data_IF_882070650137
#
_entry.id   IF_882070650137
#
_cell.length_a   1.000
_cell.length_b   1.000
_cell.length_c   1.000
_cell.angle_alpha   90.00
_cell.angle_beta   90.00
_cell.angle_gamma   90.00
#
_symmetry.space_group_name_H-M   'P 1'
#
loop_
_entity.id
_entity.type
_entity.pdbx_description
1 polymer ?
#
# COMPACT_ATOMS: atom_id res chain seq x y z
N UNK A 1 -34.93 -23.04 -24.57
CA UNK A 1 -33.76 -23.19 -25.83
C UNK A 1 -34.01 -22.19 -27.31
N UNK A 2 -35.04 -22.58 -27.26
CA UNK A 2 -35.42 -21.97 -28.90
C UNK A 2 -34.97 -20.91 -29.72
N UNK A 3 -35.33 -19.73 -28.74
CA UNK A 3 -34.51 -18.28 -28.76
C UNK A 3 -33.24 -17.94 -29.21
N UNK A 4 -32.68 -19.59 -28.63
CA UNK A 4 -31.10 -18.62 -28.66
C UNK A 4 -30.36 -19.50 -29.80
N UNK A 5 -30.78 -20.58 -30.99
CA UNK A 5 -29.85 -20.89 -31.83
C UNK A 5 -29.66 -19.85 -33.21
N UNK A 6 -29.28 -20.21 -33.74
CA UNK A 6 -28.66 -19.30 -35.41
C UNK A 6 -29.64 -19.11 -36.30
N UNK A 7 -30.39 -20.72 -36.14
CA UNK A 7 -30.89 -20.93 -37.60
C UNK A 7 -32.65 -20.48 -37.84
N UNK A 8 -33.09 -19.49 -37.16
CA UNK A 8 -34.00 -19.15 -37.11
C UNK A 8 -34.03 -17.46 -38.33
N UNK A 9 -35.07 -17.38 -38.99
CA UNK A 9 -34.82 -15.99 -39.96
C UNK A 9 -35.19 -14.97 -39.00
N UNK A 10 -34.21 -13.94 -39.40
CA UNK A 10 -34.21 -12.55 -38.46
C UNK A 10 -35.06 -12.09 -38.99
N UNK A 11 -36.27 -11.90 -37.89
CA UNK A 11 -37.85 -10.95 -37.91
C UNK A 11 -38.25 -10.17 -37.22
N UNK A 12 -38.39 -8.83 -37.10
CA UNK A 12 -38.48 -8.08 -35.76
C UNK A 12 -38.86 -8.53 -34.56
N UNK A 13 -40.13 -9.72 -34.57
CA UNK A 13 -40.70 -10.25 -33.70
C UNK A 13 -39.96 -11.46 -32.76
N UNK A 14 -39.13 -11.91 -33.69
CA UNK A 14 -37.59 -12.77 -33.39
C UNK A 14 -36.32 -12.08 -32.26
N UNK A 15 -36.29 -10.60 -33.08
CA UNK A 15 -35.48 -9.45 -32.70
C UNK A 15 -35.95 -8.96 -31.16
N UNK A 16 -36.80 -8.68 -30.64
CA UNK A 16 -37.64 -8.47 -29.58
C UNK A 16 -37.71 -9.80 -28.77
N UNK A 17 -38.23 -10.71 -29.22
CA UNK A 17 -38.33 -11.76 -28.28
C UNK A 17 -36.71 -11.99 -27.34
N UNK A 18 -35.79 -12.17 -28.71
CA UNK A 18 -34.16 -12.46 -28.30
C UNK A 18 -33.67 -11.45 -27.40
N UNK A 19 -33.82 -10.03 -27.43
CA UNK A 19 -34.04 -8.68 -26.73
C UNK A 19 -34.58 -8.59 -25.36
N UNK A 20 -35.52 -8.93 -25.09
CA UNK A 20 -36.16 -9.30 -24.17
C UNK A 20 -36.00 -10.76 -23.47
N UNK A 21 -35.44 -11.81 -24.42
CA UNK A 21 -34.15 -12.60 -23.11
C UNK A 21 -33.27 -12.20 -22.89
N UNK A 22 -32.52 -11.80 -23.35
CA UNK A 22 -31.25 -11.24 -22.44
C UNK A 22 -31.89 -9.56 -21.78
N UNK A 23 -32.79 -8.83 -21.87
CA UNK A 23 -32.89 -7.97 -20.75
C UNK A 23 -33.41 -8.93 -19.39
N UNK A 24 -34.38 -10.33 -19.43
CA UNK A 24 -34.74 -10.58 -18.55
C UNK A 24 -33.21 -11.73 -17.88
N UNK A 25 -32.56 -12.09 -18.78
CA UNK A 25 -30.88 -12.38 -18.45
C UNK A 25 -29.90 -11.52 -17.48
N UNK A 26 -30.76 -10.32 -17.45
CA UNK A 26 -29.59 -9.18 -17.21
C UNK A 26 -28.87 -8.57 -17.97
N UNK A 27 -28.76 -8.74 -19.10
CA UNK A 27 -27.72 -8.33 -20.23
C UNK A 27 -28.97 -7.07 -20.88
N UNK A 28 -29.22 -5.91 -20.42
CA UNK A 28 -29.70 -4.43 -20.86
C UNK A 28 -28.97 -4.00 -21.74
N UNK A 29 -27.79 -3.80 -21.51
CA UNK A 29 -26.81 -3.45 -22.77
C UNK A 29 -26.88 -4.10 -23.99
N UNK A 30 -27.27 -5.67 -24.10
CA UNK A 30 -27.09 -6.14 -25.43
C UNK A 30 -28.61 -6.47 -25.79
N UNK A 31 -29.44 -5.84 -25.14
CA UNK A 31 -31.00 -6.23 -25.63
C UNK A 31 -31.24 -4.95 -25.60
N UNK A 32 -30.52 -3.90 -25.41
CA UNK A 32 -31.36 -1.78 -25.95
C UNK A 32 -31.60 -2.07 -27.43
N UNK A 33 -30.18 -2.58 -28.27
CA UNK A 33 -30.83 -2.11 -29.28
C UNK A 33 -31.47 -2.21 -30.21
N UNK A 34 -31.95 -3.85 -29.76
CA UNK A 34 -32.87 -4.52 -30.34
C UNK A 34 -34.52 -4.36 -30.40
N UNK A 35 -34.45 -3.77 -28.11
CA UNK A 35 -35.54 -3.18 -27.81
C UNK A 35 -35.70 -2.08 -29.01
N UNK A 36 -35.12 -1.34 -28.97
CA UNK A 36 -35.62 0.01 -29.47
C UNK A 36 -35.99 -0.02 -30.57
N UNK A 37 -35.14 -0.88 -31.75
CA UNK A 37 -35.49 -1.26 -32.99
C UNK A 37 -36.88 -1.76 -33.17
N UNK A 38 -37.64 -2.70 -32.25
CA UNK A 38 -38.83 -3.33 -31.88
C UNK A 38 -39.80 -2.62 -31.65
N UNK A 39 -39.58 -1.34 -30.78
CA UNK A 39 -40.87 -0.02 -30.57
C UNK A 39 -41.93 -0.28 -31.29
N UNK A 40 -41.84 0.20 -32.68
CA UNK A 40 -43.00 0.10 -32.82
C UNK A 40 -43.96 -1.18 -33.39
N UNK A 41 -43.32 -1.88 -33.22
CA UNK A 41 -44.07 -3.38 -33.53
C UNK A 41 -44.59 -3.86 -31.89
N UNK A 42 -44.45 -3.43 -31.17
CA UNK A 42 -44.50 -3.39 -29.63
C UNK A 42 -45.85 -2.69 -29.76
N UNK A 43 -46.37 -1.22 -29.70
CA UNK A 43 -47.70 -0.72 -29.49
C UNK A 43 -48.35 -1.60 -30.84
N UNK A 44 -48.24 -2.30 -31.66
CA UNK A 44 -49.17 -3.22 -32.84
C UNK A 44 -49.93 -4.15 -31.77
N UNK A 45 -49.21 -4.34 -30.19
CA UNK A 45 -50.13 -5.81 -29.58
C UNK A 45 -51.08 -5.07 -29.09
N UNK A 46 -52.05 -6.54 -28.74
CA UNK A 46 -53.41 -6.21 -27.93
C UNK A 46 -52.51 -5.49 -26.66
N UNK A 47 -53.69 -4.87 -26.45
CA UNK A 47 -53.32 -3.85 -25.00
C UNK A 47 -52.71 -4.69 -23.72
N UNK A 48 -53.94 -5.81 -23.90
CA UNK A 48 -52.89 -6.70 -22.51
C UNK A 48 -51.71 -7.25 -22.62
N UNK A 49 -51.43 -7.86 -23.93
CA UNK A 49 -50.13 -7.94 -23.88
C UNK A 49 -49.19 -7.25 -23.57
N UNK A 50 -49.30 -5.71 -24.45
CA UNK A 50 -48.36 -4.89 -24.58
C UNK A 50 -48.49 -4.04 -22.82
N UNK A 51 -49.40 -3.86 -22.32
CA UNK A 51 -49.41 -3.38 -20.74
C UNK A 51 -47.98 -4.49 -19.64
N UNK A 52 -48.20 -5.73 -20.38
CA UNK A 52 -47.23 -6.81 -19.37
C UNK A 52 -45.70 -6.69 -19.71
N UNK A 53 -45.12 -5.83 -21.35
CA UNK A 53 -44.10 -5.74 -21.88
C UNK A 53 -43.50 -4.86 -21.72
N UNK A 54 -44.53 -3.73 -21.28
CA UNK A 54 -44.06 -2.11 -21.48
C UNK A 54 -42.79 -1.72 -20.52
N UNK A 55 -43.66 -2.19 -18.93
CA UNK A 55 -42.25 -1.70 -18.09
C UNK A 55 -40.92 -2.29 -17.91
N UNK A 56 -41.24 -3.82 -17.85
CA UNK A 56 -39.60 -4.35 -18.39
C UNK A 56 -38.99 -3.77 -19.58
N UNK A 57 -39.58 -3.68 -20.66
CA UNK A 57 -39.02 -3.08 -21.93
C UNK A 57 -38.08 -1.60 -21.12
N UNK A 58 -39.05 -0.62 -20.57
CA UNK A 58 -38.48 0.31 -20.07
C UNK A 58 -37.71 -0.03 -19.22
N UNK A 59 -37.79 -0.74 -18.58
CA UNK A 59 -36.46 -1.00 -17.29
C UNK A 59 -35.43 -1.23 -18.06
N UNK A 60 -35.19 -1.97 -18.82
CA UNK A 60 -34.21 -2.78 -19.82
C UNK A 60 -33.23 -1.17 -20.61
N UNK A 61 -34.15 -0.78 -21.23
CA UNK A 61 -33.79 0.57 -21.92
C UNK A 61 -32.94 1.51 -20.71
N UNK A 62 -33.71 1.52 -19.99
CA UNK A 62 -33.18 2.64 -19.00
C UNK A 62 -31.95 2.11 -18.14
N UNK A 63 -31.89 0.87 -18.27
CA UNK A 63 -30.80 0.55 -17.37
C UNK A 63 -29.24 0.49 -18.48
N UNK A 64 -29.66 0.08 -19.88
CA UNK A 64 -28.44 0.20 -20.95
C UNK A 64 -28.46 1.40 -20.92
N UNK A 65 -28.97 3.09 -20.41
CA UNK A 65 -28.75 4.40 -21.27
C UNK A 65 -29.51 4.15 -22.23
N UNK A 66 -30.14 3.87 -22.54
CA UNK A 66 -30.86 3.78 -24.43
C UNK A 66 -32.18 5.35 -24.43
N UNK A 67 -31.64 6.20 -24.01
CA UNK A 67 -32.55 7.85 -23.48
C UNK A 67 -33.45 7.82 -24.60
N UNK A 68 -32.80 7.85 -25.67
CA UNK A 68 -33.92 7.91 -26.81
C UNK A 68 -34.77 6.76 -27.50
N UNK A 69 -34.50 5.57 -26.99
CA UNK A 69 -35.90 4.31 -26.85
C UNK A 69 -36.85 4.58 -26.03
N UNK A 70 -36.04 5.15 -24.73
CA UNK A 70 -36.86 4.97 -23.31
C UNK A 70 -37.86 6.45 -23.87
N UNK A 71 -37.37 7.62 -24.24
CA UNK A 71 -38.19 8.36 -24.42
C UNK A 71 -39.47 8.43 -25.09
N UNK A 72 -39.04 7.67 -26.45
CA UNK A 72 -39.85 7.31 -27.52
C UNK A 72 -40.92 5.85 -26.73
N UNK A 73 -40.73 5.32 -26.15
CA UNK A 73 -41.47 4.25 -25.29
C UNK A 73 -42.36 5.16 -24.52
N UNK A 74 -42.26 5.62 -23.52
CA UNK A 74 -42.99 6.70 -22.32
C UNK A 74 -44.03 7.60 -22.82
N UNK A 75 -42.93 8.45 -23.78
CA UNK A 75 -44.54 9.05 -24.64
C UNK A 75 -45.81 8.27 -25.15
N UNK A 76 -45.24 7.69 -25.79
CA UNK A 76 -46.12 6.88 -25.99
C UNK A 76 -46.81 5.98 -25.41
N UNK A 77 -46.77 5.09 -24.60
CA UNK A 77 -47.18 4.53 -23.52
C UNK A 77 -47.96 5.36 -21.96
N UNK A 78 -47.74 6.52 -22.22
CA UNK A 78 -48.34 7.55 -21.02
C UNK A 78 -47.99 7.34 -19.57
N UNK A 79 -48.85 7.48 -18.68
CA UNK A 79 -48.59 7.70 -17.37
C UNK A 79 -49.25 7.02 -17.02
N UNK A 80 -48.02 5.68 -16.14
CA UNK A 80 -48.69 4.19 -15.53
C UNK A 80 -47.69 3.86 -14.36
N UNK A 81 -48.03 3.84 -12.96
CA UNK A 81 -47.40 3.80 -12.01
C UNK A 81 -46.09 2.65 -12.42
N UNK A 82 -46.18 1.77 -12.97
CA UNK A 82 -45.68 0.56 -13.46
C UNK A 82 -43.88 1.32 -14.22
N UNK A 83 -44.24 2.14 -14.70
CA UNK A 83 -43.30 3.44 -15.81
C UNK A 83 -42.85 4.19 -14.81
N UNK A 84 -43.07 4.41 -13.66
CA UNK A 84 -42.68 5.47 -12.86
C UNK A 84 -40.89 5.73 -12.69
N UNK A 85 -40.20 4.43 -12.23
CA UNK A 85 -38.68 3.76 -12.03
C UNK A 85 -38.40 4.34 -12.85
N UNK A 86 -38.40 3.85 -14.40
CA UNK A 86 -37.85 4.40 -15.95
C UNK A 86 -37.90 5.87 -16.16
N UNK A 87 -38.96 6.25 -15.52
CA UNK A 87 -38.60 7.97 -16.18
C UNK A 87 -38.15 8.84 -14.72
N UNK A 88 -37.93 7.89 -13.98
CA UNK A 88 -36.95 8.37 -12.76
C UNK A 88 -35.51 8.57 -13.41
N UNK A 89 -35.51 7.35 -13.80
CA UNK A 89 -34.04 6.95 -14.66
C UNK A 89 -33.62 7.71 -16.00
N UNK A 90 -34.55 7.96 -16.44
CA UNK A 90 -34.60 8.84 -17.76
C UNK A 90 -33.88 9.97 -17.51
N UNK A 91 -34.79 11.07 -16.54
CA UNK A 91 -34.69 11.84 -15.58
C UNK A 91 -33.28 12.60 -15.25
N UNK A 92 -32.58 11.07 -14.74
CA UNK A 92 -30.61 11.48 -14.21
C UNK A 92 -30.20 11.07 -15.40
N UNK A 93 -30.45 9.97 -16.42
CA UNK A 93 -29.33 10.12 -17.43
C UNK A 93 -29.33 11.78 -18.46
N UNK A 94 -30.45 12.19 -18.34
CA UNK A 94 -30.94 13.90 -19.27
C UNK A 94 -29.83 14.61 -18.23
N UNK A 95 -29.73 14.47 -16.85
CA UNK A 95 -28.80 15.22 -16.02
C UNK A 95 -29.82 16.37 -15.47
N UNK A 96 -30.99 15.76 -14.99
CA UNK A 96 -31.70 16.62 -13.68
C UNK A 96 -32.00 15.68 -12.52
N UNK A 97 -31.62 16.18 -11.86
CA UNK A 97 -30.59 15.51 -10.39
C UNK A 97 -31.96 15.83 -9.99
N UNK A 98 -32.58 16.86 -9.93
CA UNK A 98 -33.64 17.48 -9.07
C UNK A 98 -35.09 16.47 -9.06
N UNK A 99 -35.59 16.00 -10.50
CA UNK A 99 -36.58 15.58 -10.86
C UNK A 99 -36.52 14.26 -11.06
N UNK A 100 -35.45 13.51 -11.19
CA UNK A 100 -34.82 11.88 -10.95
C UNK A 100 -35.25 11.49 -9.44
N UNK A 101 -34.58 12.64 -8.56
CA UNK A 101 -34.68 12.39 -6.54
C UNK A 101 -36.00 12.42 -6.13
N UNK A 102 -37.12 13.10 -6.93
CA UNK A 102 -38.61 13.53 -6.87
C UNK A 102 -39.01 12.11 -7.23
N UNK A 103 -38.68 11.89 -8.63
CA UNK A 103 -39.55 10.37 -9.04
C UNK A 103 -38.87 8.81 -8.66
N UNK A 104 -37.64 9.12 -7.67
CA UNK A 104 -37.18 8.27 -6.98
C UNK A 104 -37.94 8.06 -5.55
N UNK A 105 -37.99 9.30 -4.96
CA UNK A 105 -38.64 8.99 -3.80
C UNK A 105 -40.22 8.86 -3.72
N UNK A 106 -40.92 9.23 -5.02
CA UNK A 106 -42.29 8.92 -5.18
C UNK A 106 -42.46 7.55 -5.07
N UNK A 107 -41.24 6.38 -6.18
CA UNK A 107 -41.18 5.46 -6.35
C UNK A 107 -41.02 4.37 -5.27
N UNK A 108 -40.52 5.09 -3.98
CA UNK A 108 -40.33 4.39 -3.18
C UNK A 108 -41.28 4.06 -1.92
N UNK A 109 -42.16 4.94 -2.12
CA UNK A 109 -43.60 4.79 -1.22
C UNK A 109 -44.36 3.73 -2.36
N UNK A 110 -44.28 3.48 -3.17
CA UNK A 110 -45.12 2.50 -3.84
C UNK A 110 -45.73 1.33 -3.09
N UNK A 111 -45.87 0.22 -3.87
CA UNK A 111 -46.22 -1.16 -3.72
C UNK A 111 -45.60 -2.11 -3.97
N UNK A 112 -44.75 -2.15 -4.79
CA UNK A 112 -43.83 -2.76 -5.75
C UNK A 112 -42.57 -2.47 -4.92
N UNK A 113 -42.04 -4.09 -4.18
CA UNK A 113 -40.86 -4.26 -3.96
C UNK A 113 -39.51 -3.96 -4.54
N UNK A 114 -39.75 -4.51 -5.53
CA UNK A 114 -38.37 -4.61 -6.57
C UNK A 114 -38.11 -2.81 -7.07
N UNK A 115 -39.03 -2.45 -7.49
CA UNK A 115 -39.41 -1.42 -7.75
C UNK A 115 -38.50 -0.27 -6.81
N UNK A 116 -39.19 0.04 -5.58
CA UNK A 116 -38.92 0.35 -4.33
C UNK A 116 -37.78 0.28 -3.97
N UNK A 117 -37.02 -1.09 -3.99
CA UNK A 117 -35.29 -1.44 -3.73
C UNK A 117 -34.55 -0.05 -4.56
N UNK A 118 -34.65 -0.74 -5.82
CA UNK A 118 -34.08 0.04 -6.88
C UNK A 118 -34.27 1.33 -7.07
N UNK A 119 -35.34 2.23 -6.46
CA UNK A 119 -35.79 3.46 -5.91
C UNK A 119 -34.86 4.02 -5.03
N UNK A 120 -34.35 3.45 -4.00
CA UNK A 120 -33.85 4.11 -3.08
C UNK A 120 -32.50 3.73 -2.90
N UNK A 121 -31.73 2.80 -3.47
CA UNK A 121 -30.61 2.48 -4.04
C UNK A 121 -29.62 3.68 -4.98
N UNK A 122 -31.03 3.83 -5.99
CA UNK A 122 -30.55 4.97 -6.70
C UNK A 122 -30.45 6.22 -6.49
N UNK A 123 -31.86 6.53 -5.60
CA UNK A 123 -31.73 7.97 -5.33
C UNK A 123 -30.47 8.21 -4.01
N UNK A 124 -30.09 7.62 -3.16
CA UNK A 124 -28.66 7.41 -2.16
C UNK A 124 -27.82 7.51 -3.34
N UNK A 125 -27.45 6.75 -4.57
CA UNK A 125 -26.07 7.09 -5.05
C UNK A 125 -26.08 8.51 -5.68
N UNK A 126 -27.53 8.87 -6.12
CA UNK A 126 -27.49 10.13 -6.93
C UNK A 126 -27.27 11.69 -5.75
N UNK A 127 -27.80 11.30 -4.45
CA UNK A 127 -27.54 12.25 -3.45
C UNK A 127 -26.08 12.22 -3.25
N UNK A 128 -25.41 11.13 -3.34
CA UNK A 128 -24.10 10.63 -2.85
C UNK A 128 -23.12 11.91 -3.85
N UNK A 129 -23.70 11.45 -5.20
CA UNK A 129 -22.98 12.08 -6.67
C UNK A 129 -23.29 13.75 -6.74
N UNK A 130 -24.45 14.15 -5.99
CA UNK A 130 -24.41 15.46 -5.94
C UNK A 130 -23.93 16.01 -4.93
N UNK A 131 -23.13 15.39 -4.09
CA UNK A 131 -22.71 15.83 -2.66
C UNK A 131 -24.49 16.26 -1.72
N UNK A 132 -25.56 15.98 -1.29
CA UNK A 132 -26.52 16.01 -0.94
C UNK A 132 -25.71 15.50 0.41
N UNK A 133 -25.61 14.10 0.08
CA UNK A 133 -25.16 13.48 1.45
C UNK A 133 -23.42 13.22 1.60
N UNK A 134 -22.88 12.44 2.63
CA UNK A 134 -21.33 12.41 2.80
C UNK A 134 -21.92 10.65 2.89
N UNK A 135 -20.09 9.78 2.32
CA UNK A 135 -20.29 8.50 2.28
C UNK A 135 -20.49 7.63 3.48
N UNK A 136 -20.74 8.31 4.64
CA UNK A 136 -21.59 7.53 5.67
C UNK A 136 -22.22 7.36 5.75
N UNK A 137 -22.88 8.65 5.15
CA UNK A 137 -24.65 8.49 5.51
C UNK A 137 -24.71 7.86 4.19
N UNK A 138 -24.62 7.89 3.14
CA UNK A 138 -24.48 6.93 2.25
C UNK A 138 -24.60 5.43 2.23
N UNK A 139 -23.22 4.98 2.86
CA UNK A 139 -23.47 3.45 3.48
C UNK A 139 -24.68 3.38 4.87
N UNK A 140 -24.90 3.98 5.37
CA UNK A 140 -26.17 3.48 5.92
C UNK A 140 -27.02 3.31 5.79
N UNK A 141 -27.36 4.62 4.58
CA UNK A 141 -28.67 4.34 4.33
C UNK A 141 -29.32 3.10 3.15
N UNK A 142 -27.75 3.02 2.13
CA UNK A 142 -27.51 1.43 1.61
C UNK A 142 -27.74 0.34 1.88
N UNK A 143 -27.21 0.12 3.57
CA UNK A 143 -27.48 -0.87 4.33
C UNK A 143 -28.19 -1.33 4.53
N UNK A 144 -29.75 -0.11 5.00
CA UNK A 144 -30.66 -0.52 5.29
C UNK A 144 -31.44 -1.11 4.28
N UNK A 145 -31.24 -1.13 3.00
CA UNK A 145 -31.79 -1.60 1.48
C UNK A 145 -31.65 -2.86 1.80
N UNK A 146 -30.82 -3.91 2.75
CA UNK A 146 -29.90 -4.67 1.87
C UNK A 146 -31.27 -6.20 2.11
N UNK A 147 -32.28 -5.89 3.32
CA UNK A 147 -33.18 -6.36 3.26
C UNK A 147 -34.26 -6.06 2.20
N UNK A 148 -34.20 -5.13 1.67
CA UNK A 148 -35.42 -4.86 1.00
C UNK A 148 -36.29 -6.01 -0.55
N UNK A 149 -34.94 -6.19 -0.86
CA UNK A 149 -35.63 -7.31 -2.33
C UNK A 149 -34.08 -8.11 -2.34
N UNK A 150 -34.76 -9.08 -2.67
CA UNK A 150 -33.62 -10.69 -2.61
C UNK A 150 -33.39 -11.71 -3.91
N UNK A 151 -32.33 -10.54 -4.93
CA UNK A 151 -31.95 -11.23 -5.92
C UNK A 151 -30.34 -11.06 -4.86
N UNK A 152 -30.13 -12.32 -5.34
CA UNK A 152 -28.61 -12.60 -4.48
C UNK A 152 -27.55 -12.24 -5.19
N UNK A 153 -27.74 -11.89 -6.09
CA UNK A 153 -26.17 -11.18 -7.17
C UNK A 153 -26.65 -9.72 -6.40
N UNK A 154 -27.58 -8.70 -6.66
CA UNK A 154 -27.79 -7.83 -6.54
C UNK A 154 -27.55 -7.46 -5.03
N UNK A 155 -27.65 -8.19 -4.19
CA UNK A 155 -27.69 -8.52 -2.74
C UNK A 155 -25.85 -7.78 -2.65
N UNK A 156 -25.41 -9.52 -3.45
CA UNK A 156 -23.84 -9.50 -3.28
C UNK A 156 -22.78 -7.81 -3.36
N UNK A 157 -23.53 -7.71 -4.95
CA UNK A 157 -22.99 -6.09 -5.63
C UNK A 157 -23.59 -4.93 -3.95
N UNK A 158 -24.49 -4.94 -3.97
CA UNK A 158 -24.79 -4.01 -3.16
C UNK A 158 -23.88 -4.12 -1.14
N UNK A 159 -23.91 -5.17 -0.70
CA UNK A 159 -22.60 -5.02 0.14
C UNK A 159 -21.70 -4.73 -0.28
N UNK A 160 -21.06 -5.23 -1.29
CA UNK A 160 -19.63 -4.83 -1.75
C UNK A 160 -19.56 -3.05 -1.67
N UNK A 161 -20.41 -2.49 -2.42
CA UNK A 161 -20.76 -1.17 -2.37
C UNK A 161 -20.93 -0.41 -1.36
N UNK A 162 -21.60 -1.01 0.03
CA UNK A 162 -21.39 -0.78 1.29
C UNK A 162 -20.24 -0.85 1.65
N UNK A 163 -19.40 -1.88 1.78
CA UNK A 163 -18.30 -1.72 2.44
C UNK A 163 -16.97 -0.76 1.49
N UNK A 164 -17.44 -0.79 -0.03
CA UNK A 164 -16.36 0.10 -0.10
C UNK A 164 -16.81 1.85 0.67
N UNK A 165 -18.15 2.42 0.39
CA UNK A 165 -18.07 3.51 1.15
C UNK A 165 -17.46 3.71 2.65
N UNK A 166 -18.18 2.45 3.35
CA UNK A 166 -17.23 2.46 4.87
C UNK A 166 -15.77 2.62 5.01
N UNK A 167 -14.51 2.07 4.22
CA UNK A 167 -13.57 2.22 4.33
C UNK A 167 -13.58 3.20 3.54
N UNK A 168 -13.71 3.81 2.71
CA UNK A 168 -13.66 5.71 2.16
C UNK A 168 -14.06 6.51 3.05
N UNK A 169 -14.99 6.16 4.24
CA UNK A 169 -15.44 7.30 5.19
C UNK A 169 -14.60 6.56 6.48
N UNK A 170 -13.71 6.01 6.67
CA UNK A 170 -12.41 5.23 7.52
C UNK A 170 -13.39 4.50 8.67
N UNK A 171 -13.98 3.66 8.18
CA UNK A 171 -14.96 2.13 9.12
C UNK A 171 -14.24 1.38 8.06
N UNK A 172 -12.39 1.19 7.46
CA UNK A 172 -12.33 -0.34 6.79
C UNK A 172 -12.67 -1.06 8.10
N UNK A 173 -12.77 -1.28 9.35
CA UNK A 173 -12.69 -2.89 10.11
C UNK A 173 -14.16 -3.09 10.20
N UNK A 174 -15.44 -2.05 9.76
CA UNK A 174 -16.68 -2.01 9.45
C UNK A 174 -16.77 -2.96 7.96
N UNK A 175 -16.29 -2.77 7.25
CA UNK A 175 -16.03 -3.08 5.70
C UNK A 175 -15.95 -3.95 5.63
N UNK A 176 -14.44 -4.84 6.13
CA UNK A 176 -14.38 -5.93 6.38
C UNK A 176 -15.01 -6.45 7.00
N UNK A 177 -15.77 -6.50 7.85
CA UNK A 177 -16.51 -7.46 9.14
C UNK A 177 -17.86 -7.55 8.11
N UNK A 178 -18.66 -6.80 7.11
CA UNK A 178 -19.27 -7.28 6.16
C UNK A 178 -19.07 -7.74 5.26
N UNK A 179 -18.20 -7.52 4.51
CA UNK A 179 -17.80 -8.84 3.41
C UNK A 179 -17.80 -10.02 3.88
N UNK A 180 -16.97 -10.14 5.28
CA UNK A 180 -16.69 -11.49 5.87
C UNK A 180 -17.53 -12.31 5.64
N UNK A 181 -19.20 -11.54 6.38
CA UNK A 181 -20.03 -12.23 6.52
C UNK A 181 -20.79 -12.28 5.23
N UNK A 182 -20.71 -11.76 4.25
CA UNK A 182 -20.98 -11.58 3.01
C UNK A 182 -20.31 -12.67 2.06
N UNK A 183 -19.18 -12.93 2.32
CA UNK A 183 -18.36 -14.75 1.73
C UNK A 183 -19.05 -15.86 2.55
N UNK A 184 -18.99 -15.72 3.78
CA UNK A 184 -19.78 -16.65 4.58
C UNK A 184 -21.14 -17.07 4.05
N UNK A 185 -22.79 -16.11 3.65
CA UNK A 185 -23.66 -15.83 3.08
C UNK A 185 -23.34 -16.83 1.80
N UNK A 186 -22.75 -15.94 1.15
CA UNK A 186 -22.57 -16.30 -0.73
C UNK A 186 -21.15 -17.03 -1.13
N UNK A 187 -20.93 -18.21 -0.54
CA UNK A 187 -19.67 -19.21 -0.66
C UNK A 187 -19.35 -19.58 -2.15
N UNK A 188 -20.51 -19.37 -3.14
CA UNK A 188 -20.37 -19.54 -4.40
C UNK A 188 -19.69 -18.57 -4.96
N UNK A 189 -19.70 -16.91 -4.13
CA UNK A 189 -18.94 -16.18 -4.70
C UNK A 189 -18.57 -15.25 -3.83
N UNK A 190 -17.28 -16.13 -3.09
CA UNK A 190 -16.48 -16.26 -2.59
C UNK A 190 -15.12 -15.35 -3.25
N UNK A 191 -14.91 -16.14 -4.48
CA UNK A 191 -13.60 -15.14 -5.42
C UNK A 191 -14.30 -14.13 -5.91
N UNK A 192 -15.58 -13.78 -5.88
CA UNK A 192 -15.68 -12.30 -6.46
C UNK A 192 -14.90 -11.24 -5.18
N UNK A 193 -15.88 -11.80 -4.34
CA UNK A 193 -15.34 -10.82 -2.83
C UNK A 193 -13.69 -10.75 -1.92
N UNK A 194 -13.31 -11.61 -2.86
CA UNK A 194 -12.13 -11.70 -2.21
C UNK A 194 -10.70 -10.41 -2.33
N UNK A 195 -10.98 -10.06 -3.37
CA UNK A 195 -10.38 -8.65 -3.99
C UNK A 195 -10.56 -7.69 -2.88
N UNK A 196 -12.10 -7.46 -2.42
CA UNK A 196 -12.20 -6.14 -1.94
C UNK A 196 -12.01 -6.41 -0.15
N UNK A 197 -12.43 -7.84 -0.31
CA UNK A 197 -11.86 -8.18 1.37
C UNK A 197 -10.44 -7.98 1.31
N UNK A 198 -9.00 -8.24 0.77
CA UNK A 198 -8.34 -7.73 0.78
C UNK A 198 -7.87 -6.50 0.60
N UNK A 199 -8.55 -5.62 0.06
CA UNK A 199 -8.18 -4.48 0.40
C UNK A 199 -9.11 -3.62 2.06
N UNK A 200 -9.98 -4.01 1.92
CA UNK A 200 -10.60 -3.45 3.16
C UNK A 200 -10.09 -4.69 4.58
N UNK A 201 -9.07 -5.49 4.86
CA UNK A 201 -8.08 -5.88 5.37
C UNK A 201 -6.56 -4.79 5.39
N UNK A 202 -6.21 -4.76 4.31
CA UNK A 202 -5.05 -3.41 4.33
C UNK A 202 -5.58 -2.22 5.30
N UNK A 203 -6.49 -1.95 4.56
CA UNK A 203 -6.65 -0.44 5.00
C UNK A 203 -7.12 -0.60 6.40
N UNK A 204 -7.95 -1.77 7.05
CA UNK A 204 -8.20 -1.60 8.56
C UNK A 204 -7.04 -2.06 9.39
N UNK A 205 -5.99 -2.73 8.65
CA UNK A 205 -4.84 -2.57 9.31
C UNK A 205 -4.27 -1.20 9.83
N UNK A 206 -4.13 -0.35 8.09
CA UNK A 206 -3.49 0.76 8.21
C UNK A 206 -4.55 2.20 9.44
N UNK A 207 -5.62 1.90 9.43
CA UNK A 207 -6.81 2.63 10.29
C UNK A 207 -6.45 2.48 11.59
N UNK A 208 -5.99 1.01 12.11
CA UNK A 208 -6.55 0.61 13.26
C UNK A 208 -5.21 0.94 14.15
N UNK A 209 -5.29 1.43 15.42
CA UNK A 209 -4.13 1.56 16.16
C UNK A 209 -3.09 0.06 16.51
N UNK A 210 -2.14 0.91 16.73
CA UNK A 210 -0.67 -0.28 17.01
C UNK A 210 -1.11 -1.88 16.85
N UNK A 211 -1.85 -2.38 17.93
CA UNK A 211 -1.77 -3.36 19.04
C UNK A 211 -2.85 -4.19 18.02
N UNK A 212 -3.92 -3.34 18.15
CA UNK A 212 -5.31 -3.62 17.01
C UNK A 212 -4.89 -3.65 15.91
N UNK A 213 -3.71 -3.51 14.96
CA UNK A 213 -3.94 -4.52 13.63
C UNK A 213 -2.76 -5.34 14.16
N UNK A 214 -2.16 -5.12 14.68
CA UNK A 214 -1.54 -6.62 15.37
C UNK A 214 -2.47 -7.64 15.27
N UNK A 215 -3.14 -7.06 16.38
CA UNK A 215 -4.83 -8.61 16.80
C UNK A 215 -5.50 -8.72 15.58
N UNK A 216 -5.47 -7.85 14.61
CA UNK A 216 -6.28 -8.10 13.60
C UNK A 216 -5.33 -9.13 12.79
N UNK A 217 -4.34 -8.60 12.66
CA UNK A 217 -3.46 -10.06 11.66
C UNK A 217 -3.52 -11.20 11.93
N UNK A 218 -2.94 -10.88 13.61
CA UNK A 218 -3.21 -12.49 14.07
C UNK A 218 -4.19 -13.32 13.91
N UNK A 219 -5.33 -12.07 14.05
CA UNK A 219 -6.63 -13.12 13.72
C UNK A 219 -7.03 -13.53 11.93
N UNK A 220 -6.28 -12.90 11.19
CA UNK A 220 -6.58 -13.35 10.05
C UNK A 220 -5.08 -13.06 8.84
N UNK A 221 -4.51 -13.65 9.36
CA UNK A 221 -3.21 -14.10 8.59
C UNK A 221 -3.31 -14.11 7.07
N UNK A 222 -4.41 -15.12 6.68
CA UNK A 222 -4.68 -15.51 5.16
C UNK A 222 -5.25 -14.53 4.42
N UNK A 223 -5.55 -13.60 4.76
CA UNK A 223 -6.23 -12.20 4.28
C UNK A 223 -5.01 -11.27 3.66
N UNK A 224 -4.21 -11.30 4.08
CA UNK A 224 -2.93 -10.46 3.64
C UNK A 224 -2.26 -11.24 2.50
N UNK A 225 -2.61 -9.79 1.32
CA UNK A 225 -1.78 -10.74 -0.41
C UNK A 225 -0.59 -10.72 -0.33
N UNK A 226 -0.15 -11.39 -0.96
CA UNK A 226 1.36 -12.05 -1.53
C UNK A 226 1.93 -11.09 -2.22
N UNK A 227 1.36 -9.76 -2.59
CA UNK A 227 1.86 -8.69 -3.34
C UNK A 227 2.71 -7.66 -2.69
N UNK A 228 3.53 -6.74 -3.05
CA UNK A 228 4.11 -5.41 -2.44
C UNK A 228 3.01 -4.64 -1.37
N UNK A 229 1.76 -4.60 -1.83
CA UNK A 229 1.47 -4.17 -0.69
C UNK A 229 0.62 -4.83 0.56
N UNK A 230 1.25 -6.79 0.86
CA UNK A 230 0.95 -7.21 1.76
C UNK A 230 2.34 -7.25 2.45
N UNK A 231 3.35 -6.90 1.61
CA UNK A 231 4.67 -6.76 2.13
C UNK A 231 5.04 -5.34 2.87
N UNK A 232 3.72 -3.71 2.51
CA UNK A 232 4.16 -3.01 3.01
C UNK A 232 3.22 -3.09 3.99
N UNK A 233 2.69 -3.60 4.28
CA UNK A 233 1.61 -3.32 5.55
C UNK A 233 2.29 -3.98 6.47
N UNK A 234 3.56 -5.24 5.97
CA UNK A 234 3.86 -6.38 7.33
C UNK A 234 4.49 -5.28 7.79
N UNK A 235 5.84 -4.75 7.17
CA UNK A 235 6.81 -3.43 7.11
C UNK A 235 6.09 -2.47 8.31
N UNK A 236 4.91 -1.50 7.69
CA UNK A 236 4.39 -1.22 8.61
C UNK A 236 4.09 -1.17 10.05
N UNK A 237 3.45 -2.49 10.08
CA UNK A 237 3.15 -3.51 11.46
C UNK A 237 4.22 -3.79 12.51
N UNK A 238 5.49 -4.57 11.76
CA UNK A 238 6.93 -4.20 12.31
C UNK A 238 6.96 -3.06 12.94
N UNK A 239 7.39 -2.21 12.06
CA UNK A 239 7.74 -0.84 12.83
C UNK A 239 6.86 0.26 13.79
N UNK A 240 5.44 -0.30 13.46
CA UNK A 240 4.88 0.28 15.02
C UNK A 240 5.18 -0.86 16.14
N UNK A 241 5.18 -1.95 15.84
CA UNK A 241 5.64 -3.23 17.13
C UNK A 241 7.08 -2.25 17.52
N UNK A 242 7.97 -2.08 16.59
CA UNK A 242 9.30 -1.63 17.25
C UNK A 242 8.90 0.00 17.86
N UNK A 243 7.99 0.63 17.44
CA UNK A 243 7.84 2.17 18.57
C UNK A 243 7.19 2.10 19.71
N UNK A 244 7.09 0.67 20.14
CA UNK A 244 6.36 -0.07 21.41
C UNK A 244 7.56 -0.66 21.85
N UNK A 245 8.80 -0.88 21.81
CA UNK A 245 9.72 -1.47 22.28
C UNK A 245 9.36 -2.56 22.33
N UNK A 246 8.74 -3.37 21.34
CA UNK A 246 8.56 -4.80 21.16
C UNK A 246 9.16 -5.61 19.57
N UNK A 247 10.29 -5.03 19.70
CA UNK A 247 11.75 -5.57 18.46
C UNK A 247 11.24 -6.64 18.38
N UNK A 248 11.69 -7.74 19.05
CA UNK A 248 11.51 -9.82 19.51
C UNK A 248 9.77 -9.80 18.68
N UNK A 249 8.82 -9.50 19.02
CA UNK A 249 7.56 -9.58 17.77
C UNK A 249 8.13 -9.25 16.85
N UNK A 250 8.10 -8.13 16.65
CA UNK A 250 8.12 -7.13 15.00
C UNK A 250 9.01 -8.63 14.46
N UNK A 251 10.43 -9.04 15.24
CA UNK A 251 10.99 -9.92 14.21
C UNK A 251 10.70 -10.94 13.99
N UNK A 252 9.88 -11.66 14.69
CA UNK A 252 9.02 -12.97 14.69
C UNK A 252 7.85 -12.59 13.85
N UNK A 253 7.20 -11.93 13.73
CA UNK A 253 5.87 -11.09 13.00
C UNK A 253 6.45 -11.02 11.09
N UNK A 254 7.50 -10.35 10.70
CA UNK A 254 8.57 -10.64 9.88
C UNK A 254 8.92 -11.84 9.30
N UNK A 255 9.88 -12.47 9.80
CA UNK A 255 9.87 -14.00 9.64
C UNK A 255 8.86 -14.90 9.41
N UNK A 256 7.75 -14.80 9.88
CA UNK A 256 6.16 -16.10 9.56
C UNK A 256 5.69 -15.13 8.26
N UNK A 257 5.70 -13.60 8.34
CA UNK A 257 5.64 -12.94 6.97
C UNK A 257 6.46 -13.53 5.69
N UNK A 258 7.81 -13.86 5.98
CA UNK A 258 8.73 -14.05 5.24
C UNK A 258 8.55 -15.81 4.68
N UNK A 259 8.37 -16.26 5.65
CA UNK A 259 7.99 -17.86 4.97
C UNK A 259 6.78 -18.16 4.29
N UNK A 260 6.13 -17.43 3.93
CA UNK A 260 4.28 -17.08 3.23
C UNK A 260 4.73 -16.68 2.06
N UNK A 261 5.50 -15.62 1.59
CA UNK A 261 5.88 -15.02 0.85
C UNK A 261 7.29 -15.36 -0.36
N UNK A 262 7.05 -14.99 -1.24
CA UNK A 262 8.07 -15.67 -2.49
C UNK A 262 9.33 -14.70 -3.14
N UNK A 263 9.95 -14.67 -3.94
CA UNK A 263 10.84 -13.46 -4.56
C UNK A 263 11.26 -12.63 -3.69
N UNK A 264 11.54 -11.31 -4.18
CA UNK A 264 11.99 -10.12 -3.68
C UNK A 264 11.52 -9.85 -2.54
N UNK A 265 10.41 -9.93 -2.41
CA UNK A 265 9.00 -9.63 -1.18
C UNK A 265 9.55 -10.73 0.22
N UNK A 266 10.26 -11.76 -0.09
CA UNK A 266 10.66 -12.77 0.91
C UNK A 266 12.08 -12.09 1.74
N UNK A 267 12.85 -11.92 0.22
CA UNK A 267 14.13 -11.34 1.08
C UNK A 267 14.53 -10.40 1.77
N UNK A 268 13.10 -9.51 1.23
CA UNK A 268 13.38 -7.78 1.80
C UNK A 268 12.66 -8.15 3.17
N UNK A 269 11.99 -8.52 3.42
CA UNK A 269 11.13 -8.64 4.94
C UNK A 269 11.85 -9.43 5.79
N UNK A 270 12.76 -11.03 5.02
CA UNK A 270 13.69 -11.15 5.85
C UNK A 270 15.10 -10.72 6.52
N UNK A 271 15.81 -10.05 5.10
CA UNK A 271 16.36 -8.52 5.72
C UNK A 271 16.00 -8.17 6.69
N UNK A 272 14.72 -7.35 6.87
CA UNK A 272 14.33 -6.36 8.11
C UNK A 272 14.21 -7.14 9.14
N UNK A 273 13.81 -8.44 9.09
CA UNK A 273 13.68 -9.73 10.38
C UNK A 273 15.37 -9.72 10.62
N UNK A 274 16.11 -9.75 10.26
CA UNK A 274 17.75 -10.05 9.97
C UNK A 274 18.70 -8.28 10.82
N UNK A 275 17.90 -7.86 10.46
CA UNK A 275 18.57 -6.19 11.02
C UNK A 275 17.78 -5.95 12.11
N UNK A 276 16.75 -6.53 12.63
CA UNK A 276 16.24 -5.95 14.29
C UNK A 276 17.27 -7.27 15.31
N UNK A 277 17.33 -8.54 14.61
CA UNK A 277 18.25 -9.56 15.33
C UNK A 277 19.50 -9.31 15.67
N UNK A 278 19.90 -8.05 14.87
CA UNK A 278 21.22 -8.06 15.08
C UNK A 278 21.10 -6.31 16.14
N UNK A 279 20.43 -5.83 15.90
CA UNK A 279 20.11 -4.84 17.04
C UNK A 279 20.07 -5.49 18.08
N UNK A 280 19.16 -6.20 18.89
CA UNK A 280 18.95 -7.01 20.06
C UNK A 280 20.30 -8.08 20.32
N UNK A 281 21.42 -8.31 19.21
CA UNK A 281 22.76 -8.57 19.56
C UNK A 281 22.69 -9.92 19.53
N UNK A 282 22.07 -10.23 18.44
CA UNK A 282 21.71 -11.98 18.36
C UNK A 282 22.24 -12.43 16.97
N UNK A 283 23.70 -12.32 16.46
CA UNK A 283 24.12 -12.83 15.30
C UNK A 283 24.07 -14.46 14.91
N UNK A 284 23.53 -14.79 15.50
CA UNK A 284 23.15 -16.14 15.11
C UNK A 284 21.98 -16.43 14.25
N UNK A 285 20.99 -15.24 14.73
CA UNK A 285 19.23 -15.26 14.85
C UNK A 285 19.64 -14.47 13.44
N UNK A 286 20.62 -13.33 13.47
CA UNK A 286 20.72 -12.63 12.12
C UNK A 286 20.89 -13.31 11.07
N UNK A 287 22.03 -14.50 10.97
CA UNK A 287 22.75 -15.17 9.64
C UNK A 287 21.55 -15.57 9.48
N UNK A 288 20.83 -16.89 10.63
CA UNK A 288 19.51 -17.77 9.99
C UNK A 288 18.44 -17.08 9.35
N UNK A 289 18.08 -15.84 9.81
CA UNK A 289 16.93 -15.19 9.09
C UNK A 289 17.46 -14.75 7.63
N UNK A 290 18.85 -14.35 7.32
CA UNK A 290 19.15 -13.97 5.98
C UNK A 290 18.91 -15.52 5.56
N UNK A 291 19.55 -16.55 5.80
CA UNK A 291 19.43 -17.76 5.37
C UNK A 291 18.10 -18.08 4.93
N UNK A 292 17.14 -18.23 5.62
CA UNK A 292 15.63 -18.65 5.70
C UNK A 292 15.05 -17.94 4.69
N UNK A 293 15.53 -16.64 5.01
CA UNK A 293 14.89 -15.84 3.41
C UNK A 293 15.59 -15.66 2.14
N UNK A 294 16.29 -16.50 1.86
CA UNK A 294 16.73 -16.25 0.44
C UNK A 294 15.98 -16.60 -0.46
N UNK A 295 16.21 -15.46 -1.57
CA UNK A 295 15.50 -16.20 -3.22
C UNK A 295 16.48 -15.30 -4.18
N UNK A 296 16.00 -15.73 -5.30
CA UNK A 296 16.55 -15.17 -6.73
C UNK A 296 16.02 -15.39 -7.54
N UNK A 297 15.83 -14.58 -8.70
CA UNK A 297 16.89 -13.38 -8.64
C UNK A 297 16.92 -12.07 -7.51
N UNK A 298 17.79 -11.13 -7.24
CA UNK A 298 17.33 -10.27 -6.46
C UNK A 298 18.05 -9.05 -7.14
N UNK A 299 17.39 -7.54 -6.90
CA UNK A 299 18.16 -6.52 -7.22
C UNK A 299 19.65 -6.79 -6.49
N UNK A 300 20.40 -6.04 -7.40
CA UNK A 300 21.34 -5.84 -6.50
C UNK A 300 21.71 -4.89 -5.83
N UNK A 301 20.94 -4.00 -5.19
CA UNK A 301 21.06 -3.20 -3.79
C UNK A 301 20.46 -3.66 -2.46
N UNK A 302 19.49 -5.31 -3.12
CA UNK A 302 18.98 -5.97 -1.63
C UNK A 302 19.78 -7.01 -1.93
N UNK A 303 20.93 -7.36 -2.65
CA UNK A 303 21.85 -8.73 -2.68
C UNK A 303 22.92 -7.90 -1.69
N UNK A 304 23.19 -6.54 -1.83
CA UNK A 304 24.41 -5.53 -1.02
C UNK A 304 24.10 -5.56 0.46
N UNK A 305 22.94 -5.01 0.41
CA UNK A 305 22.52 -5.06 1.82
C UNK A 305 22.15 -6.38 3.10
N UNK A 306 21.98 -7.49 2.39
CA UNK A 306 21.92 -8.64 2.91
C UNK A 306 23.65 -8.94 2.77
N UNK A 307 23.95 -8.63 2.17
CA UNK A 307 25.52 -9.08 2.07
C UNK A 307 26.58 -8.60 3.39
N UNK A 308 26.43 -7.16 3.51
CA UNK A 308 26.95 -6.19 4.54
C UNK A 308 26.53 -6.28 5.84
N UNK A 309 24.84 -7.10 5.97
CA UNK A 309 24.01 -7.72 7.19
C UNK A 309 25.03 -8.66 7.64
N UNK A 310 25.42 -10.07 6.98
CA UNK A 310 25.79 -11.25 6.84
C UNK A 310 27.06 -10.75 7.54
N UNK A 311 28.09 -10.37 6.51
CA UNK A 311 29.40 -10.03 7.11
C UNK A 311 29.50 -9.13 8.55
N UNK A 312 28.67 -8.59 9.03
CA UNK A 312 28.74 -7.38 10.36
C UNK A 312 28.37 -9.05 11.34
N UNK A 313 27.48 -9.51 11.16
CA UNK A 313 26.79 -10.86 11.74
C UNK A 313 28.21 -11.74 11.97
N UNK A 314 28.50 -11.63 10.87
CA UNK A 314 29.94 -13.04 11.24
C UNK A 314 31.16 -12.50 12.01
N UNK A 315 31.74 -11.22 11.54
CA UNK A 315 32.43 -10.27 12.42
C UNK A 315 31.86 -10.51 13.93
N UNK A 316 30.75 -10.24 14.40
CA UNK A 316 30.30 -10.60 15.59
C UNK A 316 30.59 -11.63 16.69
N UNK A 317 30.15 -13.09 15.60
CA UNK A 317 30.76 -13.96 16.09
C UNK A 317 31.85 -14.54 15.13
N UNK A 318 33.10 -13.99 15.84
CA UNK A 318 34.48 -14.09 15.62
C UNK A 318 34.99 -14.59 14.03
N UNK A 319 34.23 -14.56 13.03
CA UNK A 319 34.86 -14.92 11.89
C UNK A 319 35.31 -13.65 11.21
N UNK A 320 35.93 -12.43 11.83
CA UNK A 320 36.72 -11.45 11.67
C UNK A 320 36.96 -11.55 10.27
N UNK A 321 38.26 -12.40 9.44
CA UNK A 321 39.07 -12.52 8.98
C UNK A 321 37.96 -12.46 6.94
N UNK A 322 36.73 -13.56 7.58
CA UNK A 322 35.83 -13.43 6.15
C UNK A 322 35.34 -12.57 6.19
N UNK A 323 34.58 -11.35 7.48
CA UNK A 323 33.31 -10.56 7.47
C UNK A 323 34.68 -9.55 6.71
N UNK A 324 36.09 -9.40 6.90
CA UNK A 324 36.49 -8.34 6.11
C UNK A 324 36.76 -8.60 4.39
N UNK A 325 37.20 -9.79 4.73
CA UNK A 325 36.97 -10.27 2.89
C UNK A 325 35.73 -9.89 2.19
N UNK A 326 34.71 -10.05 2.86
CA UNK A 326 33.53 -10.22 2.45
C UNK A 326 32.98 -8.25 2.21
N UNK A 327 33.22 -7.81 3.04
CA UNK A 327 33.33 -6.71 2.86
C UNK A 327 34.00 -5.76 1.86
N UNK A 328 35.46 -6.22 1.99
CA UNK A 328 36.12 -5.72 0.49
C UNK A 328 35.72 -6.09 -0.79
N UNK A 329 35.39 -7.37 -1.16
CA UNK A 329 34.57 -7.45 -2.39
C UNK A 329 33.59 -6.75 -2.81
N UNK A 330 32.71 -6.34 -1.89
CA UNK A 330 31.10 -5.01 -2.18
C UNK A 330 32.11 -3.33 -2.91
N UNK A 331 33.67 -3.19 -2.55
CA UNK A 331 33.96 -2.20 -3.26
C UNK A 331 33.68 -0.98 -2.31
N UNK A 332 33.25 0.21 -2.77
CA UNK A 332 32.95 0.81 -2.48
C UNK A 332 31.43 1.23 -1.15
N UNK A 333 30.66 0.32 -1.55
CA UNK A 333 29.46 0.16 -0.76
C UNK A 333 29.84 -0.77 0.48
N UNK A 334 30.73 -1.29 0.50
CA UNK A 334 31.35 -2.08 1.76
C UNK A 334 32.28 -1.20 2.29
N UNK A 335 32.46 -0.04 2.20
CA UNK A 335 33.77 0.61 2.66
C UNK A 335 33.35 0.95 3.86
N UNK A 336 32.44 1.67 4.58
CA UNK A 336 32.21 2.35 5.45
C UNK A 336 31.72 0.89 6.53
N UNK A 337 30.82 0.08 6.28
CA UNK A 337 31.23 -1.03 7.43
C UNK A 337 32.16 -1.69 7.46
N UNK A 338 33.30 -2.10 6.56
CA UNK A 338 34.42 -2.00 6.67
C UNK A 338 35.88 -1.48 7.85
N UNK A 339 35.58 -0.27 7.41
CA UNK A 339 36.20 0.48 8.37
C UNK A 339 35.52 0.41 10.03
N UNK A 340 34.08 0.48 9.75
CA UNK A 340 34.09 -0.04 11.33
C UNK A 340 34.66 -1.23 11.91
N UNK A 341 34.76 -1.97 11.29
CA UNK A 341 35.14 -3.39 11.67
C UNK A 341 36.58 -3.46 11.63
N UNK A 342 37.21 -2.45 10.52
CA UNK A 342 38.58 -2.40 11.43
C UNK A 342 39.46 -1.67 12.33
N UNK A 343 38.26 -0.61 12.50
CA UNK A 343 38.53 0.23 14.04
C UNK A 343 38.42 -0.59 15.16
N UNK A 344 37.50 -1.79 15.05
CA UNK A 344 37.08 -2.70 16.00
C UNK A 344 38.18 -3.88 16.39
N UNK A 345 38.99 -4.07 15.40
CA UNK A 345 40.35 -5.22 15.17
C UNK A 345 41.33 -4.15 15.39
N UNK A 346 41.37 -2.78 14.94
CA UNK A 346 42.23 -1.72 15.92
C UNK A 346 43.36 -1.87 14.54
N UNK A 347 43.35 -2.04 13.58
CA UNK A 347 43.99 -1.98 12.14
C UNK A 347 43.46 -0.80 12.03
N UNK A 348 44.27 0.27 12.17
CA UNK A 348 44.10 1.98 12.19
C UNK A 348 43.96 2.79 10.83
N UNK A 349 44.99 2.31 9.80
CA UNK A 349 45.88 2.19 8.76
C UNK A 349 44.20 1.71 7.82
N UNK A 350 43.97 0.47 7.95
CA UNK A 350 43.16 -0.75 6.83
C UNK A 350 41.71 0.54 7.18
N UNK A 351 41.47 1.22 8.31
CA UNK A 351 40.19 1.71 8.93
C UNK A 351 40.22 2.88 7.79
N UNK A 352 41.14 4.08 8.14
CA UNK A 352 41.37 5.05 7.55
C UNK A 352 41.25 4.91 5.82
N UNK A 353 41.90 3.77 5.21
CA UNK A 353 41.94 3.67 3.84
C UNK A 353 40.49 3.08 2.98
N UNK A 354 39.88 2.11 4.28
CA UNK A 354 38.57 1.97 4.01
C UNK A 354 37.66 3.31 3.55
N UNK A 355 38.05 4.04 4.85
CA UNK A 355 36.91 5.35 4.88
C UNK A 355 36.94 6.39 3.82
N UNK A 356 38.24 6.46 3.39
CA UNK A 356 38.35 7.83 2.56
C UNK A 356 37.83 7.94 0.92
N UNK A 357 36.98 6.83 0.72
CA UNK A 357 36.71 6.97 -0.51
C UNK A 357 34.88 7.03 -0.32
N UNK A 358 34.69 6.76 1.01
CA UNK A 358 33.01 7.37 1.57
C UNK A 358 33.49 8.59 1.69
N UNK A 359 34.47 9.24 2.41
CA UNK A 359 34.72 10.78 2.39
C UNK A 359 34.62 11.15 1.11
N UNK A 360 35.28 10.96 0.36
CA UNK A 360 35.17 11.69 -0.67
C UNK A 360 34.06 12.33 -1.57
N UNK A 361 33.20 10.73 -1.44
CA UNK A 361 31.86 11.01 -2.19
C UNK A 361 31.28 12.35 -1.28
N UNK A 362 30.98 11.92 -0.27
CA UNK A 362 29.97 12.86 0.65
C UNK A 362 30.77 14.43 1.13
N UNK A 363 31.40 14.30 0.96
CA UNK A 363 32.34 15.98 0.94
C UNK A 363 31.86 16.73 0.05
N UNK A 364 31.79 18.15 -0.19
CA UNK A 364 31.53 19.01 -1.57
C UNK A 364 33.09 19.39 -2.03
N UNK A 365 33.17 19.80 -3.03
CA UNK A 365 34.75 20.11 -3.63
C UNK A 365 34.91 21.63 -2.92
N UNK A 366 36.04 21.66 -2.69
CA UNK A 366 36.54 23.10 -2.35
C UNK A 366 36.54 24.14 -3.11
N UNK A 367 35.77 25.34 -2.77
CA UNK A 367 36.82 25.77 -1.27
C UNK A 367 34.73 25.48 -0.86
N UNK A 368 33.97 25.00 -1.32
CA UNK A 368 32.52 24.96 -0.45
C UNK A 368 32.78 24.82 0.96
N UNK A 369 32.07 25.27 1.80
CA UNK A 369 31.62 25.14 3.33
C UNK A 369 31.50 23.83 3.76
N UNK A 370 31.84 23.65 4.99
CA UNK A 370 31.17 21.98 5.54
C UNK A 370 30.40 22.06 6.30
N UNK A 371 29.68 21.47 6.32
CA UNK A 371 28.27 21.03 7.21
C UNK A 371 28.67 20.49 8.90
N UNK A 372 28.06 20.93 10.05
CA UNK A 372 28.72 19.75 10.87
C UNK A 372 28.39 18.57 11.12
N UNK A 373 27.70 17.86 10.25
CA UNK A 373 27.99 16.62 9.81
C UNK A 373 29.23 16.19 8.95
N UNK A 374 29.48 16.76 8.07
CA UNK A 374 30.83 16.72 6.76
C UNK A 374 31.98 16.84 7.97
N UNK A 375 32.18 17.50 9.07
CA UNK A 375 32.94 18.01 9.90
C UNK A 375 33.33 17.29 10.99
N UNK A 376 32.60 16.10 11.09
CA UNK A 376 32.49 15.17 12.40
C UNK A 376 33.44 13.97 11.18
N UNK A 377 32.94 13.70 10.10
CA UNK A 377 33.62 12.76 9.26
C UNK A 377 34.99 13.16 8.81
N UNK A 378 35.13 14.61 8.67
CA UNK A 378 36.77 14.47 9.00
C UNK A 378 37.31 14.67 9.60
N UNK A 379 36.98 15.17 10.77
CA UNK A 379 37.35 14.52 12.38
C UNK A 379 37.66 13.13 12.70
N UNK A 380 36.78 12.00 12.03
CA UNK A 380 37.11 10.47 11.87
C UNK A 380 37.98 10.27 11.36
N UNK A 381 38.08 10.97 10.31
CA UNK A 381 39.44 10.24 9.49
C UNK A 381 40.91 10.76 10.00
N UNK A 382 40.84 11.95 10.78
CA UNK A 382 42.24 12.72 11.44
C UNK A 382 42.08 11.58 12.83
N UNK A 383 41.29 10.98 13.43
CA UNK A 383 41.43 10.14 14.22
C UNK A 383 42.25 9.18 13.90
N UNK A 384 41.63 8.34 12.63
CA UNK A 384 42.00 7.30 12.78
C UNK A 384 43.69 7.24 11.85
N UNK A 385 44.03 8.50 11.34
CA UNK A 385 45.50 8.61 10.67
C UNK A 385 46.58 8.86 11.77
N UNK A 386 46.04 9.85 13.00
CA UNK A 386 47.06 9.71 14.68
C UNK A 386 46.92 8.45 14.56
N UNK A 387 45.92 7.43 15.16
CA UNK A 387 45.87 6.31 15.41
C UNK A 387 47.05 5.09 14.64
N UNK A 388 47.09 5.19 13.45
CA UNK A 388 47.60 4.50 12.55
C UNK A 388 48.96 5.55 12.13
N UNK A 389 49.30 5.80 13.08
CA UNK A 389 50.44 6.85 13.17
C UNK A 389 51.09 7.34 11.57
N UNK A 390 50.08 7.86 10.64
CA UNK A 390 50.28 8.24 9.33
C UNK A 390 50.66 9.52 9.17
N UNK A 391 51.88 10.25 9.88
CA UNK A 391 52.05 11.70 9.82
C UNK A 391 52.11 12.34 8.53
N UNK A 392 52.72 11.57 7.96
CA UNK A 392 52.70 12.38 6.23
C UNK A 392 51.27 12.42 5.48
N UNK A 393 50.46 11.33 6.10
CA UNK A 393 48.75 11.61 5.30
C UNK A 393 48.07 12.65 6.38
N UNK A 394 48.47 12.63 7.42
CA UNK A 394 47.80 13.45 8.66
C UNK A 394 48.09 15.03 8.36
N UNK A 395 49.14 15.15 7.56
CA UNK A 395 50.10 16.36 7.64
C UNK A 395 49.49 16.87 5.68
N UNK A 396 48.97 16.27 5.06
CA UNK A 396 48.79 16.36 4.02
C UNK A 396 46.96 16.83 4.34
N UNK A 397 46.18 15.86 4.97
CA UNK A 397 44.89 15.88 5.87
C UNK A 397 44.40 17.32 6.24
N UNK A 398 45.44 17.82 7.30
CA UNK A 398 45.86 19.17 7.82
C UNK A 398 45.83 20.43 6.61
N UNK A 399 46.30 20.33 5.39
CA UNK A 399 46.65 21.20 4.42
C UNK A 399 45.02 21.51 4.11
N UNK A 400 44.50 19.97 3.99
CA UNK A 400 43.09 20.56 2.89
C UNK A 400 42.80 20.87 3.81
N UNK A 401 42.37 20.16 4.76
CA UNK A 401 40.77 20.86 5.73
C UNK A 401 40.92 21.90 6.16
N UNK A 402 41.93 22.23 6.97
CA UNK A 402 42.67 23.52 8.37
C UNK A 402 41.75 24.69 7.58
N UNK A 403 41.70 24.78 5.94
CA UNK A 403 41.07 26.17 5.78
C UNK A 403 39.35 26.46 5.68
N UNK A 404 38.72 24.99 5.53
CA UNK A 404 37.40 24.78 4.94
C UNK A 404 36.81 24.51 6.82
N UNK A 405 37.20 24.00 8.07
CA UNK A 405 37.49 24.16 9.42
C UNK A 405 37.58 25.27 10.03
N UNK A 406 36.90 26.62 10.23
CA UNK A 406 36.90 27.85 10.97
C UNK A 406 36.14 27.55 11.71
N UNK A 407 36.32 28.01 13.07
CA UNK A 407 35.35 28.32 14.45
C UNK A 407 34.74 27.12 14.77
N UNK A 408 34.50 27.20 16.27
CA UNK A 408 33.73 26.29 16.86
C UNK A 408 34.91 24.80 17.59
N UNK A 409 34.03 24.06 18.44
CA UNK A 409 34.62 22.98 19.08
C UNK A 409 35.10 22.08 18.36
N UNK A 410 35.09 21.51 17.06
CA UNK A 410 35.28 20.63 16.03
C UNK A 410 36.65 21.34 14.96
N UNK A 411 36.98 22.85 14.95
CA UNK A 411 37.73 23.56 14.30
C UNK A 411 39.03 23.07 15.58
N UNK A 412 38.99 23.55 16.59
CA UNK A 412 39.84 23.39 17.97
C UNK A 412 40.29 21.90 18.33
N UNK A 413 39.32 20.84 18.19
CA UNK A 413 39.53 19.33 17.95
C UNK A 413 39.98 18.75 16.95
N UNK A 414 40.29 19.37 15.23
CA UNK A 414 40.74 19.20 14.51
C UNK A 414 42.37 19.70 14.55
N UNK A 415 42.23 20.76 14.88
CA UNK A 415 43.93 21.55 15.24
C UNK A 415 44.63 21.00 16.15
N UNK A 416 44.02 20.23 17.41
CA UNK A 416 45.00 19.69 18.51
C UNK A 416 45.30 18.38 18.10
N UNK A 417 44.15 17.73 17.70
CA UNK A 417 44.28 16.52 16.96
C UNK A 417 45.82 16.13 15.86
N UNK A 418 45.38 17.39 14.70
CA UNK A 418 46.31 17.12 13.96
C UNK A 418 47.66 17.90 14.54
N UNK A 419 47.97 18.05 15.71
CA UNK A 419 49.11 18.94 15.72
C UNK A 419 50.61 17.62 15.70
N UNK A 420 51.79 18.83 15.54
CA UNK A 420 52.72 18.07 15.56
C UNK A 420 52.89 16.84 16.41
N UNK A 421 53.60 15.66 16.09
CA UNK A 421 53.49 15.05 17.47
C UNK A 421 54.26 14.86 18.64
N UNK A 422 55.56 15.59 18.62
CA UNK A 422 56.56 15.79 19.83
C UNK A 422 56.22 16.57 21.14
N UNK A 423 54.78 17.12 20.91
CA UNK A 423 53.73 17.20 21.92
C UNK A 423 52.30 16.47 22.32
N UNK A 424 52.32 14.83 21.51
CA UNK A 424 51.18 14.20 21.54
C UNK A 424 51.12 13.38 22.64
N UNK A 425 52.22 12.48 23.07
CA UNK A 425 51.97 11.52 23.97
C UNK A 425 51.41 11.83 25.31
N UNK A 426 51.45 13.17 25.97
CA UNK A 426 50.48 12.70 27.07
C UNK A 426 49.42 13.72 27.01
N UNK A 427 48.62 13.58 25.77
CA UNK A 427 47.07 13.79 25.81
C UNK A 427 45.94 12.42 25.26
N UNK A 428 46.95 11.07 24.76
CA UNK A 428 46.07 9.94 24.40
C UNK A 428 45.01 9.15 25.64
N UNK A 429 45.47 9.22 26.64
CA UNK A 429 44.35 8.79 27.71
C UNK A 429 43.23 10.09 27.57
N UNK A 430 43.13 11.53 27.11
CA UNK A 430 41.74 12.27 26.97
C UNK A 430 41.71 11.99 25.92
N UNK A 431 41.91 11.63 24.55
CA UNK A 431 41.29 11.40 23.01
C UNK A 431 40.56 9.92 23.36
N UNK A 432 41.31 9.00 24.18
CA UNK A 432 40.55 7.54 23.93
C UNK A 432 39.11 8.12 24.75
N UNK A 433 39.12 8.75 26.09
CA UNK A 433 37.81 9.09 26.69
C UNK A 433 36.83 9.84 25.92
N UNK A 434 37.65 10.79 24.66
CA UNK A 434 36.55 11.54 24.01
C UNK A 434 36.16 10.53 22.51
N UNK A 435 36.96 9.71 22.35
CA UNK A 435 36.48 8.94 21.29
C UNK A 435 35.93 7.43 21.94
N UNK A 436 35.64 7.61 23.13
CA UNK A 436 34.74 6.79 23.64
C UNK A 436 32.99 7.23 23.98
N UNK A 437 33.25 8.27 23.94
CA UNK A 437 32.09 9.54 24.42
C UNK A 437 31.44 9.54 23.03
N UNK A 438 31.88 9.49 21.46
CA UNK A 438 31.63 9.59 20.48
C UNK A 438 30.80 7.96 20.26
N UNK A 439 31.63 7.07 20.84
CA UNK A 439 30.90 5.78 20.69
C UNK A 439 30.23 5.22 21.55
N UNK A 440 29.17 6.46 22.45
CA UNK A 440 28.03 6.11 23.43
C UNK A 440 27.20 7.08 22.95
N UNK A 441 26.86 7.65 21.62
CA UNK A 441 25.88 8.57 21.25
C UNK A 441 25.00 7.33 20.71
N UNK A 442 24.20 7.22 21.10
CA UNK A 442 22.76 6.14 21.10
C UNK A 442 22.44 6.24 19.02
N UNK A 443 22.86 5.57 18.47
CA UNK A 443 22.24 5.81 16.95
C UNK A 443 20.92 5.53 16.65
N UNK A 444 20.17 5.39 17.90
CA UNK A 444 18.53 4.56 18.28
C UNK A 444 17.56 5.71 17.65
N UNK A 445 18.22 6.88 16.24
CA UNK A 445 17.51 7.38 15.59
C UNK A 445 17.64 7.64 14.08
N UNK A 446 18.58 7.32 13.95
CA UNK A 446 18.78 7.45 11.85
C UNK A 446 18.69 6.34 11.50
N UNK A 447 18.27 4.84 12.19
CA UNK A 447 17.57 4.21 11.10
C UNK A 447 16.15 4.18 11.04
N UNK A 448 15.46 4.95 11.46
CA UNK A 448 13.76 5.75 10.52
C UNK A 448 13.76 6.44 9.61
N UNK A 449 14.88 7.62 9.34
CA UNK A 449 14.99 8.12 8.75
C UNK A 449 14.77 8.12 6.95
N UNK A 450 15.11 7.16 6.29
CA UNK A 450 15.11 6.96 5.04
C UNK A 450 13.79 5.79 4.32
N UNK A 451 13.07 6.71 4.03
CA UNK A 451 11.80 6.21 3.83
C UNK A 451 10.54 7.16 4.24
N UNK A 452 9.97 8.31 3.66
CA UNK A 452 8.57 9.22 3.50
C UNK A 452 8.52 10.19 3.97
N UNK A 453 7.73 10.81 3.27
CA UNK A 453 8.41 12.35 2.95
C UNK A 453 7.54 13.35 4.19
N UNK A 454 8.46 14.56 4.16
CA UNK A 454 8.28 15.85 5.31
C UNK A 454 6.75 16.65 4.78
N UNK A 455 5.92 16.75 5.95
CA UNK A 455 4.61 17.69 5.80
C UNK A 455 4.39 17.96 7.34
N UNK A 456 4.87 19.26 7.39
CA UNK A 456 4.43 20.22 8.28
C UNK A 456 4.45 19.65 9.86
#
# INVERSE_FOLDING_TARGET
MALRTADLPETDELTLWRALLAAALGDARAAAPGLAATLPLLFDYPQGLRARLLPPIALALAEAGATAGLTQLLDRAGSSPELALPRAMLAEAEGDPAAALAGYDQVAQGRDRMARARALRRAVELRLATGKIDKAQAARALEATIHAWRDESEETGLRIRVAELRRDSGDARGALALLRETEALFADRAAQLRPAIGTAFLDALQQAEPLAAVALFDAYPELLPGDQAGEAAMLMLADRLVALDLAERAATLLGQAAARTQGVARAALGLRQAALRFLDGDAGATLAALDASLAEPLPEALTRERRILAARAQGRLGQREEAVAALRTLGPAGAEPLSQMLIELQDWAGAAAAFAGVLQASLPPAPAPLDESQRRLVLRQAAMLVLAGDDAALAAWRGDFAPRLQGGPLAEAFTLLTADPQRGLADLPRLQRELQLFRSMPSRLEALRAGGPVTR
#
